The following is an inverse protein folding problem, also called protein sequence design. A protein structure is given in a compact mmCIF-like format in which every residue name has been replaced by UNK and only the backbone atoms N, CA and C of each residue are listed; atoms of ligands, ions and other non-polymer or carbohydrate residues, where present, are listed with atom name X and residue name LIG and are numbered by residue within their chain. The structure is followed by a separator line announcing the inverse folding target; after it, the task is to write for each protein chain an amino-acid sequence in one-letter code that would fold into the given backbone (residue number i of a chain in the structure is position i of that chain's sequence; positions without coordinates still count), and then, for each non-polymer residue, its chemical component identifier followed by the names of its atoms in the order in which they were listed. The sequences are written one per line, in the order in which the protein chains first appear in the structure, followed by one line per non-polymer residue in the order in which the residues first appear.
data_IF_551119288140
#
_entry.id   IF_551119288140
#
_cell.length_a   1.000
_cell.length_b   1.000
_cell.length_c   1.000
_cell.angle_alpha   90.00
_cell.angle_beta   90.00
_cell.angle_gamma   90.00
#
_symmetry.space_group_name_H-M   'P 1'
#
loop_
_entity.id
_entity.type
_entity.pdbx_description
1 polymer ?
#
# COMPACT_ATOMS: atom_id res chain seq x y z
N UNK A 1 -8.70 29.43 6.05
CA UNK A 1 -9.66 27.84 6.49
C UNK A 1 -8.75 27.06 5.72
N UNK A 2 -7.34 26.48 6.51
CA UNK A 2 -6.26 25.79 5.19
C UNK A 2 -7.03 24.55 4.69
N UNK A 3 -7.10 25.09 3.68
CA UNK A 3 -7.88 23.10 2.77
C UNK A 3 -6.40 22.47 2.66
N UNK A 4 -6.95 21.26 3.80
CA UNK A 4 -5.98 20.23 4.09
C UNK A 4 -5.80 18.98 2.85
N UNK A 5 -5.29 19.74 1.68
CA UNK A 5 -5.05 19.02 0.34
C UNK A 5 -4.77 17.46 0.72
N UNK A 6 -5.73 16.58 1.43
CA UNK A 6 -5.34 15.09 1.50
C UNK A 6 -5.08 14.37 0.44
N UNK A 7 -3.96 14.95 0.25
CA UNK A 7 -2.98 13.95 -1.74
C UNK A 7 -3.60 12.70 -1.06
N UNK A 8 -4.51 11.81 -2.22
CA UNK A 8 -4.51 10.87 -2.31
C UNK A 8 -3.78 9.33 -2.18
N UNK A 9 -2.31 9.75 -2.59
CA UNK A 9 -1.23 9.19 -2.82
C UNK A 9 -0.15 9.93 -2.04
N UNK A 10 -0.09 9.55 -1.11
CA UNK A 10 1.98 10.12 -0.88
C UNK A 10 3.01 10.20 -1.72
N UNK A 11 3.53 10.42 -1.85
CA UNK A 11 5.09 10.49 -2.66
C UNK A 11 5.82 8.62 -2.36
N UNK A 12 5.51 8.88 -0.99
CA UNK A 12 6.12 7.79 -0.41
C UNK A 12 5.68 6.51 -0.93
N UNK A 13 4.39 6.43 -0.66
CA UNK A 13 3.71 5.48 -1.06
C UNK A 13 3.53 5.08 -2.32
N UNK A 14 3.94 6.08 -3.32
CA UNK A 14 3.79 6.00 -5.43
C UNK A 14 5.35 5.37 -5.32
N UNK A 15 5.99 6.02 -4.81
CA UNK A 15 7.67 5.08 -4.59
C UNK A 15 7.37 3.58 -4.08
N UNK A 16 6.57 2.95 -3.02
CA UNK A 16 6.68 1.70 -2.77
C UNK A 16 5.95 1.18 -3.94
N UNK A 17 4.66 1.57 -3.97
CA UNK A 17 3.58 1.02 -5.27
C UNK A 17 4.80 0.81 -6.71
N UNK A 18 5.01 1.85 -7.22
CA UNK A 18 5.76 2.00 -8.45
C UNK A 18 7.21 0.87 -8.47
N UNK A 19 7.45 1.11 -7.52
CA UNK A 19 9.04 0.27 -6.88
C UNK A 19 8.76 -1.41 -6.82
N UNK A 20 7.06 -1.81 -6.03
CA UNK A 20 6.67 -3.30 -5.88
C UNK A 20 6.36 -3.38 -7.22
N UNK A 21 5.99 -2.87 -8.18
CA UNK A 21 5.46 -3.62 -9.39
C UNK A 21 6.75 -3.74 -10.64
N UNK A 22 8.04 -2.79 -10.14
CA UNK A 22 9.06 -3.41 -11.18
C UNK A 22 9.56 -4.21 -10.73
N UNK A 23 9.83 -4.31 -9.02
CA UNK A 23 10.02 -5.86 -8.86
C UNK A 23 9.14 -6.95 -8.89
N UNK A 24 7.77 -6.87 -9.24
CA UNK A 24 7.40 -8.11 -9.59
C UNK A 24 7.50 -8.44 -10.93
N UNK A 25 7.94 -7.27 -11.94
CA UNK A 25 8.42 -7.37 -13.32
C UNK A 25 9.55 -8.13 -13.03
N UNK A 26 10.56 -7.69 -12.94
CA UNK A 26 11.90 -8.45 -12.55
C UNK A 26 12.11 -9.65 -11.94
N UNK A 27 11.00 -9.82 -11.04
CA UNK A 27 10.90 -11.34 -10.56
C UNK A 27 10.06 -12.06 -11.53
N UNK A 28 9.01 -11.51 -12.08
CA UNK A 28 8.41 -12.43 -13.25
C UNK A 28 9.09 -12.94 -14.58
N UNK A 29 10.11 -11.91 -15.38
CA UNK A 29 10.99 -11.93 -16.02
C UNK A 29 12.25 -13.20 -15.51
N UNK A 30 12.91 -12.79 -14.57
CA UNK A 30 13.66 -14.17 -13.96
C UNK A 30 12.81 -15.38 -13.38
N UNK A 31 11.70 -15.59 -13.21
CA UNK A 31 11.56 -16.96 -12.92
C UNK A 31 10.58 -17.03 -14.00
N UNK A 32 10.66 -17.05 -15.21
CA UNK A 32 10.08 -17.54 -16.35
C UNK A 32 10.20 -19.32 -16.46
N UNK A 33 11.23 -19.66 -15.84
CA UNK A 33 11.67 -21.23 -15.39
C UNK A 33 10.89 -21.90 -14.11
N UNK A 34 9.43 -21.43 -13.63
CA UNK A 34 8.97 -22.39 -12.95
C UNK A 34 8.30 -22.95 -13.27
N UNK A 35 8.17 -24.11 -14.16
CA UNK A 35 7.48 -25.14 -14.37
C UNK A 35 6.30 -25.74 -13.44
N UNK A 36 6.72 -25.53 -12.08
CA UNK A 36 5.88 -25.88 -11.07
C UNK A 36 5.71 -25.08 -9.83
N UNK A 37 4.55 -25.29 -8.78
CA UNK A 37 3.98 -25.02 -7.54
C UNK A 37 5.14 -25.09 -6.73
N UNK A 38 5.77 -26.25 -7.03
CA UNK A 38 6.61 -27.10 -5.78
C UNK A 38 7.98 -25.60 -5.96
N UNK A 39 8.38 -24.76 -6.83
CA UNK A 39 9.49 -24.28 -6.79
C UNK A 39 9.39 -23.27 -6.70
N UNK A 40 8.30 -22.95 -5.97
CA UNK A 40 8.13 -21.91 -5.24
C UNK A 40 8.49 -21.54 -3.80
N UNK A 41 8.91 -23.04 -3.18
CA UNK A 41 9.88 -23.06 -1.69
C UNK A 41 10.57 -23.55 -2.09
N UNK A 42 11.65 -23.46 -3.03
CA UNK A 42 12.97 -22.92 -3.31
C UNK A 42 13.83 -22.07 -2.59
N UNK A 43 15.19 -22.20 -2.02
CA UNK A 43 15.90 -20.90 -1.65
C UNK A 43 16.17 -19.26 -2.74
N UNK A 44 15.73 -19.71 -4.24
CA UNK A 44 16.14 -18.81 -5.18
C UNK A 44 14.29 -17.93 -4.55
N UNK A 45 12.96 -17.97 -4.45
CA UNK A 45 11.67 -17.78 -4.46
C UNK A 45 11.96 -17.01 -2.97
N UNK A 46 12.83 -16.78 -2.33
CA UNK A 46 12.97 -15.72 -1.65
C UNK A 46 12.93 -14.35 -1.66
N UNK A 47 13.53 -14.21 -2.72
CA UNK A 47 13.69 -12.87 -3.61
C UNK A 47 12.08 -12.46 -3.83
N UNK A 48 10.91 -13.48 -4.28
CA UNK A 48 9.48 -13.13 -4.17
C UNK A 48 9.01 -12.72 -3.13
N UNK A 49 9.76 -12.97 -1.42
CA UNK A 49 8.74 -11.72 -0.78
C UNK A 49 9.59 -10.48 -0.67
N UNK A 50 10.36 -9.95 -1.09
CA UNK A 50 10.67 -8.81 -1.28
C UNK A 50 9.88 -7.57 -2.09
N UNK A 51 9.29 -8.17 -3.43
CA UNK A 51 7.92 -7.43 -4.14
C UNK A 51 6.59 -7.47 -3.45
N UNK A 52 6.60 -8.43 -2.40
CA UNK A 52 5.51 -9.00 -1.62
C UNK A 52 5.23 -7.89 -0.37
N UNK A 53 6.52 -8.24 0.02
CA UNK A 53 7.00 -7.37 1.50
C UNK A 53 6.73 -5.68 1.02
N UNK A 54 7.15 -5.08 0.35
CA UNK A 54 7.07 -3.75 -0.13
C UNK A 54 5.53 -3.65 -0.80
N UNK A 55 5.06 -4.68 -1.46
CA UNK A 55 3.76 -3.94 -1.69
C UNK A 55 2.68 -3.95 -0.33
N UNK A 56 3.08 -4.96 0.32
CA UNK A 56 2.27 -5.07 1.14
C UNK A 56 2.32 -3.51 2.72
N UNK A 57 3.70 -3.05 2.62
CA UNK A 57 4.22 -1.54 3.43
C UNK A 57 3.42 -0.96 2.83
N UNK A 58 3.24 -0.19 1.37
CA UNK A 58 2.53 0.32 0.58
C UNK A 58 0.77 0.04 1.13
N UNK A 59 -0.01 -0.86 1.23
CA UNK A 59 -1.11 -1.13 1.31
C UNK A 59 -1.37 -0.78 2.94
N UNK A 60 -0.32 -1.44 3.60
CA UNK A 60 -0.81 -1.31 5.14
C UNK A 60 -0.95 0.68 5.22
N UNK A 61 0.35 1.25 4.90
CA UNK A 61 0.56 2.40 5.11
C UNK A 61 -0.86 3.54 3.92
N UNK A 62 -1.74 2.59 3.13
CA UNK A 62 -2.43 3.34 2.42
C UNK A 62 -3.95 3.35 2.83
N UNK A 63 -4.24 1.74 3.22
CA UNK A 63 -5.39 1.64 4.40
C UNK A 63 -5.48 2.37 5.48
N UNK A 64 -4.32 2.22 6.52
CA UNK A 64 -4.12 2.92 7.73
C UNK A 64 -4.48 4.57 7.48
N UNK A 65 -3.88 5.11 6.51
CA UNK A 65 -4.07 6.43 5.91
C UNK A 65 -5.60 6.96 5.86
N UNK A 66 -6.34 6.08 5.11
CA UNK A 66 -7.37 6.16 4.50
C UNK A 66 -8.49 5.81 5.96
N UNK A 67 -8.22 5.29 7.00
CA UNK A 67 -9.46 4.35 7.34
C UNK A 67 -9.07 5.65 8.78
N UNK A 68 -7.68 6.13 8.99
CA UNK A 68 -7.90 7.64 9.73
C UNK A 68 -8.65 8.51 9.76
N UNK A 69 -8.30 8.70 8.08
CA UNK A 69 -8.70 10.19 7.90
C UNK A 69 -10.67 10.04 7.76
N UNK A 70 -10.81 8.75 7.40
CA UNK A 70 -12.89 8.42 7.45
C UNK A 70 -12.88 8.86 8.63
N UNK A 71 -12.15 8.50 9.73
CA UNK A 71 -12.48 8.43 11.22
C UNK A 71 -12.33 9.61 11.86
N UNK A 72 -11.44 10.67 11.43
CA UNK A 72 -11.32 11.72 11.46
C UNK A 72 -12.62 12.64 11.18
N UNK A 73 -13.07 12.66 9.50
CA UNK A 73 -14.03 13.36 9.31
C UNK A 73 -15.06 12.92 9.79
N UNK A 74 -15.71 11.91 10.50
CA UNK A 74 -16.58 11.19 11.68
C UNK A 74 -17.00 12.21 12.50
N UNK A 75 -16.32 12.42 13.53
CA UNK A 75 -15.64 12.94 14.58
C UNK A 75 -15.77 14.93 14.61
N UNK A 76 -15.43 15.15 13.53
CA UNK A 76 -15.24 16.69 12.84
C UNK A 76 -16.88 17.18 12.90
N UNK A 77 -17.69 15.93 12.35
CA UNK A 77 -19.20 16.10 11.69
C UNK A 77 -20.02 16.52 12.58
N UNK A 78 -19.71 15.57 13.96
CA UNK A 78 -20.27 14.95 14.78
C UNK A 78 -19.97 16.35 15.89
N UNK A 79 -19.09 16.65 16.09
CA UNK A 79 -18.76 17.49 17.04
C UNK A 79 -19.59 19.07 16.29
N UNK A 80 -19.04 19.76 15.05
CA UNK A 80 -20.11 20.83 14.34
C UNK A 80 -21.29 20.86 14.35
N UNK A 81 -22.53 19.23 14.68
CA UNK A 81 -23.48 19.03 14.72
C UNK A 81 -23.72 19.55 15.93
N UNK A 82 -22.90 18.79 17.37
CA UNK A 82 -23.44 19.44 18.64
C UNK A 82 -23.31 20.79 18.70
N UNK A 83 -22.92 21.28 18.21
CA UNK A 83 -22.23 23.18 18.37
C UNK A 83 -23.28 23.84 18.07
N UNK A 84 -24.36 23.02 16.85
CA UNK A 84 -25.67 23.75 16.23
C UNK A 84 -26.85 23.87 16.63
N UNK A 85 -27.13 22.96 18.05
CA UNK A 85 -27.90 22.68 18.75
C UNK A 85 -27.91 23.57 20.09
#
# INVERSE_FOLDING_TARGET
MQEKNIDFLTTAEAILFVGSLFMWIYVAHTFVFIDSFASLFFMQSWWLLLPLMTFLMFLISFISRRTEWRWSNQETKELNEKRKV
#
